data_IF_796055003661
#
_entry.id   IF_796055003661
#
_cell.length_a   1.000
_cell.length_b   1.000
_cell.length_c   1.000
_cell.angle_alpha   90.00
_cell.angle_beta   90.00
_cell.angle_gamma   90.00
#
_symmetry.space_group_name_H-M   'P 1'
#
loop_
_entity.id
_entity.type
_entity.pdbx_description
1 polymer ?
#
# COMPACT_ATOMS: atom_id res chain seq x y z
N UNK A 1 -22.12 8.56 -85.09
CA UNK A 1 -21.87 9.34 -83.84
C UNK A 1 -20.97 7.74 -83.03
N UNK A 2 -19.77 8.39 -82.59
CA UNK A 2 -18.58 7.59 -81.54
C UNK A 2 -19.33 7.42 -80.13
N UNK A 3 -19.61 6.81 -79.47
CA UNK A 3 -19.86 6.59 -78.35
C UNK A 3 -18.51 6.11 -77.28
N UNK A 4 -17.88 7.44 -76.80
CA UNK A 4 -16.88 7.26 -75.90
C UNK A 4 -17.26 6.36 -74.87
N UNK A 5 -16.08 4.72 -74.67
CA UNK A 5 -16.01 4.25 -73.13
C UNK A 5 -15.13 5.05 -72.41
N UNK A 6 -15.55 5.30 -70.97
CA UNK A 6 -14.67 5.58 -69.81
C UNK A 6 -14.44 4.65 -69.07
N UNK A 7 -13.02 4.56 -68.90
CA UNK A 7 -13.11 3.55 -68.23
C UNK A 7 -13.29 3.45 -66.34
N UNK A 8 -13.98 2.59 -65.64
CA UNK A 8 -14.04 2.67 -64.55
C UNK A 8 -12.77 2.52 -63.73
N UNK A 9 -12.22 2.94 -63.33
CA UNK A 9 -10.96 2.83 -62.20
C UNK A 9 -11.54 2.39 -60.80
N UNK A 10 -11.43 1.69 -60.24
CA UNK A 10 -11.41 1.08 -58.89
C UNK A 10 -10.26 0.97 -58.02
N UNK A 11 -10.15 2.27 -57.52
CA UNK A 11 -9.37 2.44 -56.42
C UNK A 11 -9.17 1.56 -55.11
N UNK A 12 -8.84 0.40 -54.98
CA UNK A 12 -9.02 -0.34 -53.89
C UNK A 12 -8.36 0.46 -52.81
N UNK A 13 -8.38 1.13 -51.54
CA UNK A 13 -7.81 1.71 -50.38
C UNK A 13 -7.81 0.55 -49.52
N UNK A 14 -6.67 0.12 -49.11
CA UNK A 14 -5.96 -0.67 -48.02
C UNK A 14 -5.62 -0.24 -47.71
N UNK A 15 -6.54 0.01 -46.43
CA UNK A 15 -6.28 0.40 -45.21
C UNK A 15 -5.53 -0.51 -44.13
N UNK A 16 -3.90 -0.85 -44.45
CA UNK A 16 -3.16 -1.33 -43.52
C UNK A 16 -3.26 -0.41 -42.34
N UNK A 17 -3.66 -1.19 -41.22
CA UNK A 17 -4.08 -0.66 -40.06
C UNK A 17 -2.87 -1.24 -39.35
N UNK A 18 -2.26 -0.06 -38.89
CA UNK A 18 -0.82 -0.11 -37.57
C UNK A 18 -1.13 -0.66 -36.43
N UNK A 19 -0.88 -2.39 -36.38
CA UNK A 19 -1.44 -2.44 -34.72
C UNK A 19 0.11 -2.41 -34.30
N UNK A 20 -0.67 -1.36 -33.34
CA UNK A 20 0.32 -0.95 -32.56
C UNK A 20 0.39 -2.29 -31.28
N UNK A 21 1.58 -2.81 -31.59
CA UNK A 21 1.49 -4.04 -30.26
C UNK A 21 2.10 -3.41 -29.12
N UNK A 22 2.06 -3.38 -27.78
CA UNK A 22 2.79 -2.46 -26.97
C UNK A 22 3.63 -3.40 -27.10
N UNK A 23 5.09 -2.39 -26.68
CA UNK A 23 6.52 -3.15 -26.36
C UNK A 23 6.71 -3.74 -25.29
N UNK A 24 7.47 -4.89 -24.87
CA UNK A 24 8.04 -6.01 -24.07
C UNK A 24 8.83 -4.74 -22.75
N UNK A 25 9.44 -3.90 -23.55
CA UNK A 25 10.07 -2.78 -22.37
C UNK A 25 8.79 -2.01 -21.28
N UNK A 26 7.63 -1.84 -22.40
CA UNK A 26 6.37 -1.26 -21.43
C UNK A 26 5.85 -2.01 -20.52
N UNK A 27 5.82 -3.22 -20.83
CA UNK A 27 5.40 -4.32 -19.74
C UNK A 27 5.82 -4.70 -18.67
N UNK A 28 6.95 -4.62 -18.78
CA UNK A 28 8.43 -4.77 -17.73
C UNK A 28 8.26 -3.83 -16.73
N UNK A 29 8.14 -2.21 -17.11
CA UNK A 29 8.17 -1.10 -16.59
C UNK A 29 6.72 -1.10 -15.82
N UNK A 30 5.56 -1.51 -16.05
CA UNK A 30 4.75 -1.86 -15.29
C UNK A 30 4.40 -2.63 -14.16
N UNK A 31 5.26 -3.99 -14.55
CA UNK A 31 5.36 -5.01 -13.73
C UNK A 31 6.35 -4.72 -12.56
N UNK A 32 7.79 -3.69 -12.61
CA UNK A 32 8.21 -3.62 -11.68
C UNK A 32 7.81 -2.29 -10.88
N UNK A 33 6.61 -1.83 -11.45
CA UNK A 33 5.92 -0.31 -10.48
C UNK A 33 4.80 -1.18 -10.01
N UNK A 34 4.67 -2.34 -10.46
CA UNK A 34 3.58 -3.12 -9.53
C UNK A 34 3.62 -3.85 -8.91
N UNK A 35 5.09 -4.51 -8.63
CA UNK A 35 5.72 -5.34 -7.30
C UNK A 35 6.40 -4.11 -6.73
N UNK A 36 7.24 -3.01 -6.90
CA UNK A 36 7.70 -1.85 -5.95
C UNK A 36 6.22 -1.18 -5.17
N UNK A 37 5.04 -1.04 -5.49
CA UNK A 37 3.75 -0.30 -5.14
C UNK A 37 3.18 -2.06 -3.95
N UNK A 38 3.22 -3.11 -4.59
CA UNK A 38 2.96 -4.46 -3.66
C UNK A 38 3.82 -4.55 -2.37
N UNK A 39 5.30 -4.28 -2.46
CA UNK A 39 6.46 -4.18 -1.57
C UNK A 39 6.34 -3.08 -0.61
N UNK A 40 6.05 -1.64 -0.80
CA UNK A 40 5.77 -0.64 -0.60
C UNK A 40 4.21 -1.05 0.67
N UNK A 41 3.08 -1.37 0.23
CA UNK A 41 1.91 -1.50 0.52
C UNK A 41 2.21 -2.34 2.06
N UNK A 42 3.30 -3.49 1.77
CA UNK A 42 3.44 -4.35 2.66
C UNK A 42 4.15 -4.26 3.30
N UNK A 43 4.94 -2.77 3.31
CA UNK A 43 5.88 -2.94 4.47
C UNK A 43 5.23 -1.29 5.61
N UNK A 44 3.93 -0.51 4.94
CA UNK A 44 3.47 0.20 5.42
C UNK A 44 2.37 -0.78 6.34
N UNK A 45 2.09 -1.94 6.20
CA UNK A 45 1.14 -2.73 7.11
C UNK A 45 1.61 -3.18 7.75
N UNK A 46 2.98 -4.14 7.37
CA UNK A 46 3.82 -4.35 8.59
C UNK A 46 3.84 -3.75 9.44
N UNK A 47 4.69 -2.00 9.57
CA UNK A 47 4.63 -1.43 10.61
C UNK A 47 3.07 -1.21 11.16
N UNK A 48 1.96 -0.84 10.56
CA UNK A 48 0.76 -0.98 11.18
C UNK A 48 0.63 -1.96 12.08
N UNK A 49 1.09 -3.35 11.89
CA UNK A 49 1.01 -4.38 12.49
C UNK A 49 1.69 -4.63 13.82
N UNK A 50 2.77 -4.13 13.49
CA UNK A 50 4.19 -3.93 14.43
C UNK A 50 3.39 -2.95 16.01
N UNK A 51 2.99 -1.79 15.07
CA UNK A 51 2.55 -1.22 16.35
C UNK A 51 1.43 -1.65 16.94
N UNK A 52 0.01 -2.29 16.07
CA UNK A 52 -1.06 -3.05 16.45
C UNK A 52 -0.49 -4.10 17.54
N UNK A 53 0.30 -5.37 17.23
CA UNK A 53 1.10 -5.79 18.37
C UNK A 53 1.57 -5.36 19.74
N UNK A 54 1.71 -4.12 19.70
CA UNK A 54 2.71 -3.38 21.16
C UNK A 54 1.16 -2.69 21.34
N UNK A 55 0.68 -2.40 21.03
CA UNK A 55 -1.09 -1.42 21.12
C UNK A 55 -0.94 -1.72 22.67
N UNK A 56 -1.35 -2.90 23.51
CA UNK A 56 -1.29 -3.34 24.87
C UNK A 56 -0.55 -2.81 25.67
N UNK A 57 1.13 -2.72 25.51
CA UNK A 57 1.83 -1.74 25.61
C UNK A 57 1.77 -0.03 25.78
N UNK A 58 1.24 -0.13 24.62
CA UNK A 58 1.19 1.56 24.31
C UNK A 58 0.30 2.00 25.06
N UNK A 59 -0.74 1.31 25.18
CA UNK A 59 -1.32 1.52 26.00
C UNK A 59 -1.69 1.28 27.76
N UNK A 60 -1.11 1.00 28.25
CA UNK A 60 -0.82 0.67 29.55
C UNK A 60 -0.55 2.23 30.51
N UNK A 61 -1.60 2.20 31.54
CA UNK A 61 -1.40 3.04 31.98
C UNK A 61 -0.13 3.40 33.34
N UNK A 62 0.19 2.66 33.49
CA UNK A 62 0.84 1.94 34.92
C UNK A 62 2.59 2.54 34.61
N UNK A 63 2.56 1.95 33.17
CA UNK A 63 4.16 2.40 33.27
C UNK A 63 4.62 3.43 32.16
N UNK A 64 5.77 4.39 32.63
CA UNK A 64 6.37 5.36 32.03
C UNK A 64 6.87 5.20 30.88
N UNK A 65 7.81 4.63 30.69
CA UNK A 65 9.09 3.62 29.16
C UNK A 65 8.22 2.46 29.07
N UNK A 66 8.11 2.72 27.74
CA UNK A 66 7.24 1.18 27.41
C UNK A 66 8.32 0.37 26.88
N UNK A 67 9.76 0.95 26.41
CA UNK A 67 10.90 0.05 25.88
C UNK A 67 10.55 0.17 24.20
N UNK A 68 9.25 0.32 23.69
CA UNK A 68 8.64 0.77 22.34
C UNK A 68 9.65 1.61 21.52
N UNK A 69 11.21 1.55 21.47
CA UNK A 69 12.17 2.38 20.56
C UNK A 69 11.54 2.33 19.23
N UNK A 70 11.99 3.09 18.75
CA UNK A 70 12.60 3.30 16.85
C UNK A 70 13.31 1.67 16.42
N UNK A 71 14.31 1.80 17.18
CA UNK A 71 14.98 0.32 16.94
C UNK A 71 14.18 -0.86 17.31
N UNK A 72 13.95 -1.07 18.33
CA UNK A 72 12.94 -2.21 18.76
C UNK A 72 11.65 -2.22 17.67
N UNK A 73 11.12 -1.30 17.81
CA UNK A 73 9.92 -1.50 15.95
C UNK A 73 10.76 -1.47 14.52
N UNK A 74 11.73 -0.83 14.71
CA UNK A 74 12.18 -1.69 13.28
C UNK A 74 12.53 -2.83 13.15
N UNK A 75 13.55 -3.02 13.89
CA UNK A 75 13.71 -5.13 14.39
C UNK A 75 12.00 -5.79 13.80
N UNK A 76 11.01 -5.41 14.53
CA UNK A 76 10.02 -6.24 14.51
C UNK A 76 9.49 -5.71 12.78
N UNK A 77 9.39 -4.85 12.48
CA UNK A 77 8.62 -4.10 11.01
C UNK A 77 10.05 -5.34 10.14
N UNK A 78 11.02 -5.37 9.66
CA UNK A 78 12.24 -5.79 9.53
C UNK A 78 11.32 -7.69 9.09
N UNK A 79 11.12 -7.81 10.38
CA UNK A 79 11.02 -9.55 10.52
C UNK A 79 9.74 -9.74 9.70
N UNK A 80 8.54 -8.82 10.24
CA UNK A 80 7.28 -9.07 9.81
C UNK A 80 6.88 -8.68 7.89
N UNK A 81 7.94 -7.80 7.43
CA UNK A 81 7.84 -7.86 6.14
C UNK A 81 8.64 -8.80 5.27
N UNK A 82 9.75 -9.23 5.88
CA UNK A 82 10.68 -10.44 5.18
C UNK A 82 9.49 -11.93 5.83
N UNK A 83 8.62 -11.99 6.43
CA UNK A 83 7.77 -12.87 6.50
C UNK A 83 6.89 -12.98 5.42
N UNK A 84 6.28 -11.82 4.97
CA UNK A 84 5.25 -11.71 3.77
C UNK A 84 5.68 -11.62 2.59
N UNK A 85 6.51 -10.38 2.18
CA UNK A 85 7.23 -10.50 0.98
C UNK A 85 8.01 -11.32 0.31
N UNK A 86 8.76 -12.34 1.27
CA UNK A 86 10.20 -12.57 1.14
C UNK A 86 11.29 -12.09 0.86
N UNK A 87 11.20 -10.84 1.04
CA UNK A 87 12.42 -9.88 0.60
C UNK A 87 13.20 -9.64 1.78
N UNK A 88 14.71 -9.30 1.88
CA UNK A 88 15.25 -9.58 3.48
C UNK A 88 15.71 -7.66 2.72
N UNK A 89 15.24 -6.82 3.98
CA UNK A 89 15.67 -5.61 4.02
C UNK A 89 17.25 -5.29 4.08
N UNK A 90 17.68 -6.14 4.97
CA UNK A 90 19.28 -6.66 4.97
C UNK A 90 20.30 -6.76 4.09
N UNK A 91 19.78 -6.96 3.35
CA UNK A 91 20.30 -7.95 2.13
C UNK A 91 19.87 -6.97 0.74
N UNK A 92 19.09 -6.55 0.56
CA UNK A 92 18.38 -5.58 -0.61
C UNK A 92 18.84 -5.29 -1.90
N UNK A 93 20.33 -4.94 -2.11
CA UNK A 93 21.58 -5.43 -3.31
C UNK A 93 21.15 -6.68 -3.69
N UNK A 94 21.09 -7.75 -3.14
CA UNK A 94 21.03 -8.87 -3.71
C UNK A 94 19.46 -9.44 -3.91
N UNK A 95 18.53 -9.26 -3.15
CA UNK A 95 17.39 -9.10 -3.25
C UNK A 95 16.36 -9.50 -4.51
N UNK A 96 15.76 -10.34 -4.67
CA UNK A 96 15.02 -10.24 -6.36
C UNK A 96 14.17 -9.24 -6.36
N UNK A 97 13.56 -8.13 -6.28
CA UNK A 97 12.87 -7.20 -6.28
C UNK A 97 13.61 -6.08 -7.19
N UNK A 98 12.29 -5.36 -7.67
CA UNK A 98 12.44 -4.30 -8.99
C UNK A 98 13.98 -3.04 -7.97
N UNK A 99 14.79 -2.82 -8.96
CA UNK A 99 15.84 -0.96 -8.44
C UNK A 99 14.76 -0.48 -7.82
N UNK A 100 13.58 0.52 -8.24
CA UNK A 100 12.84 1.09 -7.37
C UNK A 100 12.50 0.66 -6.42
N UNK A 101 11.96 0.07 -5.80
CA UNK A 101 11.82 -1.06 -4.56
C UNK A 101 12.84 -1.11 -3.86
N UNK A 102 14.29 -1.21 -4.20
CA UNK A 102 15.32 -1.52 -3.34
C UNK A 102 15.82 -0.14 -2.58
N UNK A 103 15.43 1.21 -3.65
CA UNK A 103 15.50 2.50 -3.13
C UNK A 103 14.31 3.07 -2.04
N UNK A 104 12.89 2.75 -2.79
CA UNK A 104 12.23 2.95 -1.90
C UNK A 104 11.78 2.50 -0.51
N UNK A 105 12.00 1.32 -0.24
CA UNK A 105 11.75 0.37 0.90
C UNK A 105 12.80 1.01 1.94
N UNK A 106 14.06 1.32 1.84
CA UNK A 106 15.09 1.99 3.10
C UNK A 106 14.29 3.68 3.30
N UNK A 107 13.71 3.96 2.48
CA UNK A 107 13.07 5.57 2.80
C UNK A 107 11.72 5.44 3.60
N UNK A 108 10.69 4.33 3.34
CA UNK A 108 9.92 4.10 3.68
C UNK A 108 10.22 3.39 5.13
N UNK A 109 10.97 2.70 5.53
CA UNK A 109 12.00 2.34 7.03
C UNK A 109 11.93 3.50 8.18
N UNK A 110 12.58 4.65 7.47
CA UNK A 110 13.29 5.79 8.00
C UNK A 110 11.96 6.65 8.01
N UNK A 111 11.00 6.67 7.32
CA UNK A 111 10.05 7.81 7.84
C UNK A 111 9.15 6.77 8.78
N UNK A 112 8.88 5.43 8.68
CA UNK A 112 8.70 4.58 9.61
C UNK A 112 8.89 5.20 11.27
N UNK A 113 9.88 4.61 11.27
CA UNK A 113 11.21 4.55 12.31
C UNK A 113 11.13 6.32 12.86
N UNK A 114 10.86 7.38 12.23
CA UNK A 114 10.66 8.84 12.70
C UNK A 114 9.43 9.22 13.00
N UNK A 115 8.61 8.43 12.37
CA UNK A 115 6.60 8.50 13.02
C UNK A 115 7.21 7.96 14.34
N UNK A 116 7.68 6.65 14.91
CA UNK A 116 7.68 6.09 16.28
C UNK A 116 8.95 6.86 16.83
N UNK A 117 9.85 7.48 16.91
CA UNK A 117 10.14 8.58 17.38
C UNK A 117 9.73 9.52 17.89
N UNK A 118 9.22 10.37 17.15
CA UNK A 118 8.25 12.12 17.31
C UNK A 118 7.08 11.73 18.03
N UNK A 119 6.66 10.13 18.19
CA UNK A 119 5.64 9.96 19.22
C UNK A 119 5.96 9.33 20.45
N UNK A 120 7.00 9.40 20.73
CA UNK A 120 7.72 8.36 22.33
C UNK A 120 7.46 9.45 23.20
N UNK A 121 7.18 10.56 23.62
CA UNK A 121 6.77 11.18 24.56
C UNK A 121 4.65 11.00 24.44
N UNK A 122 4.26 10.92 23.36
CA UNK A 122 2.66 10.25 23.47
C UNK A 122 2.69 8.45 24.07
N UNK A 123 3.90 7.46 23.66
CA UNK A 123 3.85 6.12 23.82
C UNK A 123 4.19 6.60 24.77
N UNK A 124 4.78 7.09 26.02
CA UNK A 124 5.52 6.91 27.41
C UNK A 124 4.73 7.63 28.78
N UNK A 125 3.38 8.26 27.67
CA UNK A 125 2.90 8.39 29.32
C UNK A 125 2.10 7.72 29.95
N UNK A 126 2.78 8.12 31.05
CA UNK A 126 1.68 7.54 32.34
C UNK A 126 0.82 8.13 32.33
N UNK A 127 -0.51 7.70 33.15
CA UNK A 127 -1.39 7.48 33.81
C UNK A 127 -3.14 7.43 32.78
N UNK A 128 -2.29 7.26 31.81
CA UNK A 128 -3.32 7.81 30.60
C UNK A 128 -3.50 6.20 29.77
N UNK A 129 -4.39 5.93 29.83
CA UNK A 129 -5.06 4.41 28.92
C UNK A 129 -4.65 4.23 27.18
N UNK A 130 -5.81 4.82 26.18
CA UNK A 130 -5.86 4.83 24.84
C UNK A 130 -5.13 6.59 24.64
N UNK A 131 -3.88 6.77 24.34
CA UNK A 131 -3.17 7.95 23.61
C UNK A 131 -3.12 8.05 22.70
N UNK A 132 -4.06 7.24 21.79
CA UNK A 132 -4.20 7.76 20.29
C UNK A 132 -3.18 6.99 18.93
N UNK A 133 -1.73 6.84 19.75
CA UNK A 133 -0.98 6.31 18.58
C UNK A 133 -1.47 4.92 18.55
N UNK A 134 -2.62 5.07 17.59
CA UNK A 134 -2.86 3.23 16.91
C UNK A 134 -2.17 3.13 15.46
N UNK A 135 -2.20 1.62 15.50
CA UNK A 135 -2.23 1.19 13.84
C UNK A 135 -2.62 2.37 12.73
N UNK A 136 -3.81 2.34 12.71
CA UNK A 136 -4.39 4.17 11.52
C UNK A 136 -3.31 4.88 11.94
N UNK A 137 -3.06 5.75 12.53
CA UNK A 137 -2.47 7.13 13.37
C UNK A 137 -1.00 6.99 12.46
N UNK A 138 -0.11 5.49 13.23
CA UNK A 138 1.18 5.25 12.91
C UNK A 138 0.94 4.91 11.32
N UNK A 139 0.08 4.30 10.44
CA UNK A 139 0.39 4.34 9.15
C UNK A 139 -0.04 5.64 8.23
N UNK A 140 -0.73 6.62 8.77
CA UNK A 140 -0.98 7.79 8.34
C UNK A 140 -0.24 8.74 8.27
N UNK A 141 0.26 8.89 9.35
CA UNK A 141 1.80 9.81 9.72
C UNK A 141 3.14 9.40 8.74
N UNK A 142 2.93 8.16 8.85
CA UNK A 142 4.51 7.42 7.94
C UNK A 142 4.10 7.46 6.63
N UNK A 143 3.10 7.46 5.85
CA UNK A 143 3.00 7.98 5.17
C UNK A 143 3.02 8.58 3.88
N UNK A 144 2.42 9.79 4.78
CA UNK A 144 2.36 11.32 5.00
C UNK A 144 4.04 11.53 4.84
N UNK A 145 4.64 11.14 5.81
CA UNK A 145 6.35 11.58 5.42
C UNK A 145 7.03 11.07 4.35
N UNK A 146 6.69 9.66 3.97
CA UNK A 146 7.34 9.06 3.09
C UNK A 146 7.04 9.28 1.69
N UNK A 147 5.71 9.48 1.28
CA UNK A 147 4.74 10.19 0.14
C UNK A 147 5.98 12.52 0.24
N UNK A 148 5.84 12.55 1.27
CA UNK A 148 6.53 14.13 0.66
C UNK A 148 8.19 14.00 -0.02
N UNK A 149 8.44 12.81 0.22
CA UNK A 149 9.94 13.04 0.30
C UNK A 149 10.26 12.07 -1.42
N UNK A 150 9.46 10.75 -1.50
CA UNK A 150 9.75 9.74 -2.26
C UNK A 150 9.02 10.14 -3.66
N UNK A 151 8.19 10.94 -4.19
CA UNK A 151 7.54 11.20 -5.13
C UNK A 151 6.57 10.06 -5.39
N UNK A 152 6.20 9.22 -4.34
CA UNK A 152 5.17 8.03 -4.27
C UNK A 152 3.94 8.81 -3.62
N UNK A 153 2.89 8.36 -3.77
CA UNK A 153 1.44 7.91 -2.75
C UNK A 153 1.17 7.33 -2.07
N UNK A 154 1.22 7.47 -0.86
CA UNK A 154 0.91 5.94 -0.29
C UNK A 154 -0.23 6.44 1.24
N UNK A 155 -1.06 5.53 1.21
CA UNK A 155 -2.46 5.87 2.21
C UNK A 155 -3.03 4.45 2.84
N UNK A 156 -3.82 4.73 3.68
CA UNK A 156 -4.48 3.79 3.85
C UNK A 156 -6.13 4.01 3.45
N UNK A 157 -6.96 3.43 2.54
CA UNK A 157 -8.47 3.07 2.43
C UNK A 157 -9.53 2.21 3.27
N UNK A 158 -10.57 2.71 3.39
CA UNK A 158 -11.98 1.89 3.80
C UNK A 158 -13.56 2.25 3.27
N UNK A 159 -14.06 1.60 3.47
CA UNK A 159 -15.49 1.75 3.20
C UNK A 159 -16.09 2.64 4.39
N UNK A 160 -16.89 3.52 3.54
CA UNK A 160 -18.00 4.25 4.54
C UNK A 160 -18.41 3.97 5.80
N UNK A 161 -18.24 2.87 6.13
CA UNK A 161 -18.91 2.23 7.09
C UNK A 161 -17.91 1.85 8.02
N UNK A 162 -17.02 1.55 7.60
CA UNK A 162 -15.65 1.56 8.77
C UNK A 162 -14.58 2.82 8.76
N UNK A 163 -14.74 4.42 8.34
CA UNK A 163 -14.21 4.68 8.34
C UNK A 163 -14.10 5.69 9.44
N UNK A 164 -13.20 5.76 9.60
CA UNK A 164 -12.70 6.65 11.86
C UNK A 164 -11.88 7.77 11.04
N UNK A 165 -11.63 8.08 10.30
CA UNK A 165 -10.69 9.36 9.84
C UNK A 165 -10.87 9.69 8.43
N UNK A 166 -11.23 10.75 7.94
CA UNK A 166 -11.75 11.37 6.17
C UNK A 166 -10.68 11.44 5.57
N UNK A 167 -9.39 11.33 5.68
CA UNK A 167 -8.30 11.46 5.37
C UNK A 167 -8.05 9.97 4.29
N UNK A 168 -8.99 8.62 5.26
CA UNK A 168 -8.79 7.68 4.46
C UNK A 168 -10.19 7.01 3.56
N UNK A 169 -10.75 7.99 3.51
CA UNK A 169 -12.05 7.69 2.62
C UNK A 169 -11.70 7.72 0.68
N UNK A 170 -12.44 6.34 0.84
CA UNK A 170 -11.98 5.55 -0.81
C UNK A 170 -12.74 6.74 -1.42
N UNK A 171 -11.88 7.14 -2.53
CA UNK A 171 -12.20 7.48 -3.94
C UNK A 171 -13.00 6.36 -4.95
N UNK A 172 -13.49 6.81 -6.46
CA UNK A 172 -14.46 6.00 -7.03
C UNK A 172 -13.39 4.70 -6.98
N UNK A 173 -12.24 4.50 -7.81
CA UNK A 173 -11.40 3.15 -7.74
C UNK A 173 -10.97 3.02 -6.52
N UNK A 174 -10.93 3.10 -5.43
CA UNK A 174 -10.55 2.38 -3.95
C UNK A 174 -11.78 2.08 -3.89
N UNK A 175 -13.15 2.46 -3.79
CA UNK A 175 -14.06 1.78 -3.47
C UNK A 175 -14.87 0.54 -4.22
N UNK A 176 -14.51 0.68 -5.70
CA UNK A 176 -14.53 -0.70 -6.98
C UNK A 176 -13.70 -1.72 -6.17
N UNK A 177 -12.53 -1.28 -6.15
CA UNK A 177 -11.22 -2.36 -5.71
C UNK A 177 -11.61 -3.09 -4.46
N UNK A 178 -11.93 -2.59 -3.02
CA UNK A 178 -12.70 -2.70 -1.85
C UNK A 178 -13.75 -3.68 -1.94
N UNK A 179 -14.68 -3.59 -2.83
CA UNK A 179 -15.86 -4.14 -3.40
C UNK A 179 -15.12 -5.79 -4.03
N UNK A 180 -14.10 -5.71 -4.62
CA UNK A 180 -13.56 -6.89 -5.24
C UNK A 180 -12.87 -7.50 -3.92
N UNK A 181 -12.24 -7.47 -3.16
CA UNK A 181 -11.61 -7.73 -2.38
C UNK A 181 -12.75 -8.05 -0.76
N UNK A 182 -13.50 -7.50 -0.95
CA UNK A 182 -14.95 -8.59 0.19
C UNK A 182 -15.17 -9.20 -0.87
N UNK A 183 -15.56 -9.61 -1.95
CA UNK A 183 -16.02 -11.16 -2.35
C UNK A 183 -14.88 -12.10 -1.78
N UNK A 184 -15.85 -13.34 -1.21
CA UNK A 184 -15.55 -14.13 -0.41
C UNK A 184 -14.56 -14.86 -1.37
N UNK A 185 -14.81 -14.89 -2.92
CA UNK A 185 -14.03 -15.70 -4.11
C UNK A 185 -12.52 -15.06 -4.01
N UNK A 186 -12.50 -13.95 -3.85
CA UNK A 186 -11.21 -13.42 -3.67
C UNK A 186 -10.42 -13.99 -2.63
N UNK A 187 -8.99 -14.26 -3.49
CA UNK A 187 -8.33 -15.01 -2.51
C UNK A 187 -7.32 -14.43 -1.20
N UNK A 188 -7.49 -14.48 0.06
CA UNK A 188 -7.07 -13.96 1.14
C UNK A 188 -5.82 -14.24 1.29
N UNK A 189 -5.08 -15.08 0.67
CA UNK A 189 -3.40 -15.76 0.92
C UNK A 189 -2.58 -15.13 -0.10
N UNK A 190 -1.33 -14.82 -0.12
CA UNK A 190 -0.20 -14.73 -0.90
C UNK A 190 -0.02 -13.04 -1.22
N UNK A 191 -0.34 -12.67 -0.83
CA UNK A 191 -0.56 -10.81 -0.68
C UNK A 191 -1.19 -10.30 -2.12
N UNK A 192 -1.94 -11.22 -2.53
CA UNK A 192 -2.82 -10.77 -4.07
C UNK A 192 -3.06 -9.21 -3.61
N UNK A 193 -2.65 -8.31 -4.84
CA UNK A 193 -3.17 -7.11 -5.13
C UNK A 193 -4.44 -7.08 -6.32
N UNK A 194 -4.81 -5.75 -6.27
CA UNK A 194 -5.22 -5.23 -7.59
C UNK A 194 -4.19 -3.93 -8.16
N UNK A 195 -3.74 -3.98 -9.12
CA UNK A 195 -3.13 -2.73 -9.87
C UNK A 195 -3.96 -2.10 -11.09
N UNK A 196 -3.81 -0.90 -11.39
CA UNK A 196 -4.40 -0.36 -12.81
C UNK A 196 -3.66 0.72 -12.47
N UNK A 197 -3.61 0.76 -14.26
CA UNK A 197 -2.63 1.83 -14.76
C UNK A 197 -4.06 3.22 -15.20
N UNK A 198 -3.77 3.97 -14.34
CA UNK A 198 -5.30 5.70 -14.37
C UNK A 198 -3.79 6.65 -15.47
N UNK A 199 -4.53 7.99 -15.63
CA UNK A 199 -3.81 8.92 -16.54
C UNK A 199 -2.98 8.46 -17.79
N UNK A 200 -4.17 7.64 -18.23
CA UNK A 200 -3.08 7.34 -19.67
C UNK A 200 -1.72 6.66 -19.74
N UNK A 201 -1.83 5.87 -18.35
CA UNK A 201 -0.56 5.20 -18.14
C UNK A 201 0.56 5.91 -17.76
N UNK A 202 0.25 6.94 -17.30
CA UNK A 202 1.40 7.83 -16.21
C UNK A 202 1.17 7.63 -14.62
N UNK A 203 0.01 7.04 -14.28
CA UNK A 203 0.26 6.69 -12.65
C UNK A 203 -0.25 5.09 -12.92
N UNK A 204 0.03 4.51 -11.69
CA UNK A 204 0.02 2.84 -11.22
C UNK A 204 -0.68 3.03 -10.36
N UNK A 205 -2.04 2.39 -10.20
CA UNK A 205 -2.81 2.48 -8.64
C UNK A 205 -2.28 0.59 -8.13
N UNK A 206 -2.04 0.64 -6.98
CA UNK A 206 -1.66 -0.51 -6.37
C UNK A 206 -2.14 -0.83 -5.16
N UNK A 207 -3.18 -1.23 -4.73
CA UNK A 207 -3.71 -1.58 -3.65
C UNK A 207 -4.01 -3.00 -3.06
N UNK A 208 -3.60 -3.18 -1.64
CA UNK A 208 -3.18 -4.52 -1.21
C UNK A 208 -4.31 -4.32 0.15
N UNK A 209 -4.97 -5.99 -0.29
CA UNK A 209 -6.43 -5.89 0.85
C UNK A 209 -5.76 -6.03 1.76
N UNK A 210 -6.65 -5.75 3.28
CA UNK A 210 -6.19 -5.92 4.73
C UNK A 210 -7.33 -6.84 5.48
N UNK A 211 -7.19 -7.62 5.36
CA UNK A 211 -7.96 -8.72 6.37
C UNK A 211 -7.86 -8.56 7.78
N UNK A 212 -9.37 -8.21 8.78
CA UNK A 212 -9.27 -8.03 9.90
C UNK A 212 -8.98 -9.51 10.45
N UNK A 213 -8.37 -9.90 11.43
CA UNK A 213 -7.42 -10.89 11.99
C UNK A 213 -7.85 -10.95 13.31
N UNK A 214 -7.86 -12.38 14.13
CA UNK A 214 -7.95 -12.84 15.50
C UNK A 214 -7.90 -11.24 16.36
N UNK A 215 -6.65 -10.31 16.09
CA UNK A 215 -5.93 -9.49 17.00
C UNK A 215 -6.66 -8.29 16.71
N UNK A 216 -7.33 -8.05 15.60
CA UNK A 216 -7.72 -6.56 14.63
C UNK A 216 -9.33 -6.98 15.96
N UNK A 217 -9.93 -7.91 15.91
CA UNK A 217 -11.11 -7.90 16.87
C UNK A 217 -11.24 -7.11 18.12
N UNK A 218 -10.26 -7.29 19.05
CA UNK A 218 -10.20 -6.59 20.14
C UNK A 218 -10.09 -4.73 20.11
N UNK A 219 -10.45 -4.25 18.83
CA UNK A 219 -10.70 -2.69 18.87
C UNK A 219 -11.86 -2.96 17.61
N UNK A 220 -12.03 -3.74 16.86
CA UNK A 220 -12.65 -3.36 15.55
C UNK A 220 -13.83 -4.74 15.65
N UNK A 221 -14.03 -5.63 16.43
CA UNK A 221 -15.17 -6.49 16.96
C UNK A 221 -16.11 -6.03 17.49
N UNK A 222 -17.44 -6.81 18.06
CA UNK A 222 -18.63 -6.27 18.79
C UNK A 222 -18.66 -6.30 20.08
N UNK A 223 -18.76 -6.14 20.97
CA UNK A 223 -19.52 -4.53 20.53
C UNK A 223 -18.49 -3.45 20.24
N UNK A 224 -18.23 -2.70 19.58
CA UNK A 224 -18.21 -1.40 19.21
C UNK A 224 -17.80 -0.21 20.77
N UNK A 225 -16.59 -0.27 20.49
CA UNK A 225 -16.22 0.72 21.17
C UNK A 225 -16.31 0.24 22.98
N UNK A 226 -16.08 -0.89 23.01
CA UNK A 226 -15.42 -1.19 24.65
C UNK A 226 -13.86 -1.57 24.37
N UNK A 227 -13.17 -0.30 24.43
CA UNK A 227 -12.17 -0.45 25.60
C UNK A 227 -11.58 1.38 25.91
#
# INVERSE_FOLDING_TARGET
>A
MMKLRVPVVLLFWVIIGLVSTPSAALAGAEQDATETGRLLAILLDSGRVTVGANQALINDAAKGDKGFTPEVFEKQLVEKFKERSGVDLANLKSANAPETAKKLLPQLVEASKLTVAENQSTINKKGVGFKGFAPATFGTKAAAKFSSKAGVYLKQTTHDGLLRTPANKADGFEAGVLQKFADPGYPRQGEKIISEAAEGGKILRVMLPLYYGKGCLACHGEPKGEK
#
